data_IF_867304147923
#
_entry.id   IF_867304147923
#
_cell.length_a   1.000
_cell.length_b   1.000
_cell.length_c   1.000
_cell.angle_alpha   90.00
_cell.angle_beta   90.00
_cell.angle_gamma   90.00
#
_symmetry.space_group_name_H-M   'P 1'
#
loop_
_entity.id
_entity.type
_entity.pdbx_description
1 polymer ?
#
# COMPACT_ATOMS: atom_id res chain seq x y z
N UNK A 1 -0.56 -7.85 21.64
CA UNK A 1 -0.67 -7.88 20.30
C UNK A 1 -1.98 -8.74 20.07
N UNK A 2 -3.10 -8.52 19.40
CA UNK A 2 -4.58 -8.95 18.94
C UNK A 2 -4.38 -9.65 17.42
N UNK A 3 -4.97 -10.62 17.43
CA UNK A 3 -5.77 -10.71 15.96
C UNK A 3 -7.08 -10.42 15.70
N UNK A 4 -7.24 -9.27 14.90
CA UNK A 4 -8.80 -9.03 14.40
C UNK A 4 -8.95 -9.65 13.51
N UNK A 5 -8.65 -9.80 12.49
CA UNK A 5 -8.92 -10.88 11.16
C UNK A 5 -7.68 -11.59 10.74
N UNK A 6 -7.86 -12.65 10.24
CA UNK A 6 -7.51 -13.51 9.63
C UNK A 6 -8.32 -14.36 8.23
N UNK A 7 -7.28 -14.73 7.33
CA UNK A 7 -8.13 -15.34 6.27
C UNK A 7 -6.82 -16.23 5.52
N UNK A 8 -7.09 -18.00 5.49
CA UNK A 8 -6.55 -18.61 5.17
C UNK A 8 -7.18 -19.23 3.51
N UNK A 9 -6.08 -19.01 2.84
CA UNK A 9 -6.34 -19.47 1.47
C UNK A 9 -5.33 -21.14 1.12
N UNK A 10 -5.85 -21.74 0.15
CA UNK A 10 -4.67 -22.90 0.04
C UNK A 10 -3.49 -22.55 0.02
N UNK A 11 -2.78 -21.31 -0.41
CA UNK A 11 -1.19 -21.51 -0.86
C UNK A 11 -0.81 -20.25 0.29
N UNK A 12 -1.84 -19.49 0.79
CA UNK A 12 -1.37 -18.05 1.40
C UNK A 12 -2.34 -17.95 2.67
N UNK A 13 -1.92 -17.58 3.51
CA UNK A 13 -2.62 -16.72 4.85
C UNK A 13 -2.57 -15.27 5.12
N UNK A 14 -3.27 -14.68 4.91
CA UNK A 14 -3.56 -13.00 5.69
C UNK A 14 -4.02 -13.08 6.66
N UNK A 15 -3.67 -12.09 7.42
CA UNK A 15 -3.67 -12.11 9.10
C UNK A 15 -3.26 -10.66 9.58
N UNK A 16 -4.77 -9.58 9.97
CA UNK A 16 -4.15 -8.15 10.38
C UNK A 16 -4.12 -8.54 11.92
N UNK A 17 -3.71 -7.99 12.63
CA UNK A 17 -2.79 -7.78 13.62
C UNK A 17 -3.09 -6.23 14.45
N UNK A 18 -3.78 -6.00 15.50
CA UNK A 18 -3.62 -4.57 16.22
C UNK A 18 -2.54 -4.72 17.55
N UNK A 19 -2.18 -3.18 17.85
CA UNK A 19 -1.11 -3.10 19.00
C UNK A 19 -1.48 -1.58 19.20
N UNK A 20 -2.29 -1.25 20.09
CA UNK A 20 -2.45 -0.63 20.47
C UNK A 20 -3.34 0.70 19.60
N UNK A 21 -2.84 2.00 19.00
CA UNK A 21 -3.65 2.40 17.27
C UNK A 21 -3.01 1.79 16.12
N UNK A 22 -1.99 0.66 16.29
CA UNK A 22 -0.94 0.42 15.23
C UNK A 22 -2.16 -0.88 14.67
N UNK A 23 -2.24 -0.97 13.33
CA UNK A 23 -2.25 -1.84 12.62
C UNK A 23 -1.71 -2.36 11.77
N UNK A 24 -1.55 -3.68 11.55
CA UNK A 24 -0.49 -4.51 10.71
C UNK A 24 -1.19 -5.84 9.96
N UNK A 25 -0.43 -5.73 8.90
CA UNK A 25 -1.12 -6.72 7.72
C UNK A 25 -0.21 -7.41 7.24
N UNK A 26 -0.26 -8.61 7.95
CA UNK A 26 0.68 -9.87 7.43
C UNK A 26 0.17 -10.83 6.48
N UNK A 27 1.24 -11.14 5.26
CA UNK A 27 0.74 -12.25 4.41
C UNK A 27 2.01 -13.13 4.26
N UNK A 28 1.50 -15.08 4.60
CA UNK A 28 2.43 -15.66 5.40
C UNK A 28 3.43 -15.48 6.05
N UNK A 29 2.87 -14.91 7.50
CA UNK A 29 3.99 -13.85 8.93
C UNK A 29 4.86 -12.95 8.35
N UNK A 30 4.78 -12.77 7.22
CA UNK A 30 5.70 -11.43 6.80
C UNK A 30 5.44 -10.28 6.71
N UNK A 31 5.56 -9.04 7.55
CA UNK A 31 4.83 -7.76 7.79
C UNK A 31 4.59 -6.96 6.24
N UNK A 32 3.43 -6.97 5.71
CA UNK A 32 3.23 -6.25 4.86
C UNK A 32 3.09 -4.59 4.61
N UNK A 33 1.89 -4.23 5.67
CA UNK A 33 2.05 -3.13 6.26
C UNK A 33 1.60 -2.93 7.37
N UNK A 34 1.97 -1.55 7.87
CA UNK A 34 1.34 -0.90 8.84
C UNK A 34 1.09 0.01 9.16
N UNK A 35 0.00 0.50 10.06
CA UNK A 35 -0.11 1.79 10.00
C UNK A 35 -0.72 2.44 11.00
N UNK A 36 -0.36 3.61 11.64
CA UNK A 36 -0.20 4.38 12.61
C UNK A 36 -0.45 5.49 12.61
N UNK A 37 -2.21 6.15 13.09
CA UNK A 37 -2.24 7.64 12.36
C UNK A 37 -1.88 8.69 13.56
N UNK A 38 -1.24 8.17 14.47
CA UNK A 38 -0.61 9.05 15.93
C UNK A 38 0.69 8.63 15.70
N UNK A 39 1.60 8.29 14.34
CA UNK A 39 3.06 8.09 14.75
C UNK A 39 3.51 7.75 12.85
N UNK A 40 3.33 8.79 12.31
CA UNK A 40 3.44 8.43 10.90
C UNK A 40 5.00 8.93 10.04
N UNK A 41 5.75 8.99 11.20
CA UNK A 41 7.24 8.86 10.79
C UNK A 41 8.17 8.62 11.98
N UNK A 42 7.85 7.06 12.13
CA UNK A 42 8.33 6.12 13.57
C UNK A 42 9.37 5.14 12.59
N UNK A 43 10.49 5.85 10.97
CA UNK A 43 11.12 5.17 10.64
C UNK A 43 11.00 3.52 10.21
N UNK A 44 9.53 3.42 9.86
CA UNK A 44 9.52 2.24 9.31
C UNK A 44 9.95 2.50 7.26
N UNK A 45 9.55 1.45 6.69
CA UNK A 45 10.28 1.48 5.25
C UNK A 45 9.29 2.31 4.24
N UNK A 46 8.12 1.94 4.53
CA UNK A 46 6.96 2.98 3.87
C UNK A 46 7.41 4.49 3.83
N UNK A 47 8.22 4.77 4.58
CA UNK A 47 8.40 6.54 4.87
C UNK A 47 9.82 6.71 3.42
N UNK A 48 10.55 5.73 3.28
CA UNK A 48 11.57 6.05 2.34
C UNK A 48 10.55 6.32 1.38
N UNK A 49 9.45 5.93 0.52
CA UNK A 49 8.86 5.73 -0.76
C UNK A 49 8.39 7.35 -0.63
N UNK A 50 8.03 7.64 0.45
CA UNK A 50 7.45 9.37 0.49
C UNK A 50 8.71 10.33 0.38
N UNK A 51 9.95 10.08 0.75
CA UNK A 51 10.66 11.17 0.85
C UNK A 51 11.43 11.28 -0.35
N UNK A 52 11.26 10.57 -1.36
CA UNK A 52 11.22 10.51 -3.21
C UNK A 52 10.26 11.07 -3.76
N UNK A 53 9.14 11.20 -2.97
CA UNK A 53 7.89 11.81 -3.39
C UNK A 53 8.39 13.56 -3.19
N UNK A 54 8.66 13.71 -2.15
CA UNK A 54 9.18 15.20 -1.31
C UNK A 54 10.35 15.84 -1.95
N UNK A 55 11.18 15.12 -2.96
CA UNK A 55 12.36 15.30 -3.20
C UNK A 55 11.73 16.12 -4.83
N UNK A 56 10.95 15.65 -5.20
CA UNK A 56 10.06 16.20 -6.46
C UNK A 56 10.69 17.96 -6.89
N UNK A 57 11.34 18.61 -7.75
CA UNK A 57 11.41 20.00 -8.02
C UNK A 57 9.98 20.09 -8.74
N UNK A 58 9.31 19.44 -9.29
CA UNK A 58 7.59 19.86 -9.94
C UNK A 58 6.53 19.41 -9.26
N UNK A 59 5.67 20.40 -9.17
CA UNK A 59 4.20 20.15 -8.04
C UNK A 59 3.49 18.64 -8.40
N UNK A 60 3.63 18.02 -7.28
CA UNK A 60 3.08 17.07 -7.25
C UNK A 60 1.26 16.28 -7.74
N UNK A 61 1.07 16.00 -8.63
CA UNK A 61 -0.29 16.51 -9.20
C UNK A 61 -0.90 15.21 -9.22
N UNK A 62 -0.10 13.97 -9.38
CA UNK A 62 -0.46 12.56 -10.07
C UNK A 62 0.20 11.54 -9.13
N UNK A 63 -0.04 10.23 -8.60
CA UNK A 63 0.98 9.26 -8.08
C UNK A 63 0.27 8.09 -8.50
N UNK A 64 1.16 6.99 -9.18
CA UNK A 64 0.83 5.88 -8.92
C UNK A 64 1.85 4.90 -8.58
N UNK A 65 0.82 3.98 -7.82
CA UNK A 65 1.29 3.09 -6.51
C UNK A 65 1.04 1.35 -7.34
N UNK A 66 2.21 1.02 -7.71
CA UNK A 66 1.95 -0.73 -7.93
C UNK A 66 2.81 -1.09 -7.03
N UNK A 67 1.49 -1.68 -6.80
CA UNK A 67 1.48 -2.97 -5.68
C UNK A 67 0.91 -1.92 -4.28
N UNK A 68 -0.13 -2.20 -3.67
CA UNK A 68 -0.70 -1.19 -3.05
C UNK A 68 -0.19 -1.79 -1.40
N UNK A 69 0.04 -2.71 -1.42
CA UNK A 69 1.19 -3.35 -0.58
C UNK A 69 0.55 -3.29 1.01
N UNK A 70 -1.41 -2.80 1.17
CA UNK A 70 -1.81 -2.91 2.36
C UNK A 70 -2.14 -1.52 2.54
N UNK A 71 -1.63 -0.73 1.47
CA UNK A 71 -2.15 0.88 1.99
C UNK A 71 -1.41 1.36 2.71
N UNK A 72 -0.13 1.53 3.61
CA UNK A 72 1.00 2.33 4.32
C UNK A 72 1.23 3.46 3.37
N UNK A 73 1.82 3.02 2.48
CA UNK A 73 2.20 4.88 1.25
C UNK A 73 1.12 5.38 0.62
N UNK A 74 -0.06 4.61 0.37
CA UNK A 74 -0.97 5.46 -0.02
C UNK A 74 -1.34 6.14 1.00
N UNK A 75 -1.69 5.99 2.55
CA UNK A 75 -1.87 6.52 3.78
C UNK A 75 -1.22 8.10 4.04
N UNK A 76 0.30 7.63 3.92
CA UNK A 76 1.15 8.77 4.07
C UNK A 76 0.97 9.55 2.74
N UNK A 77 1.00 9.35 1.59
CA UNK A 77 0.69 10.00 0.62
C UNK A 77 -0.43 10.47 0.89
N UNK A 78 -1.55 10.51 0.75
CA UNK A 78 -2.62 10.89 1.08
C UNK A 78 -2.37 12.25 2.22
N UNK A 79 -1.82 12.21 3.60
CA UNK A 79 -1.64 12.47 4.24
C UNK A 79 -0.63 13.68 3.75
N UNK A 80 0.59 13.76 3.43
CA UNK A 80 1.43 14.02 3.26
C UNK A 80 1.15 15.75 1.83
N UNK A 81 0.39 14.75 1.06
CA UNK A 81 -0.08 15.60 0.03
C UNK A 81 -1.43 15.16 -0.25
N UNK A 82 -2.58 16.11 0.28
CA UNK A 82 -3.98 15.40 0.29
C UNK A 82 -4.54 16.00 -0.90
N UNK A 83 -4.13 17.21 -1.48
CA UNK A 83 -4.13 17.43 -3.13
C UNK A 83 -4.12 16.61 -4.22
N UNK A 84 -3.50 15.58 -3.79
CA UNK A 84 -2.63 14.47 -4.72
C UNK A 84 -3.78 13.64 -5.31
N UNK A 85 -3.42 13.60 -6.93
CA UNK A 85 -4.38 12.26 -7.30
C UNK A 85 -3.55 10.49 -7.19
N UNK A 86 -4.06 9.80 -6.60
CA UNK A 86 -3.06 8.34 -6.45
C UNK A 86 -4.20 7.31 -7.18
N UNK A 87 -3.62 6.75 -8.27
CA UNK A 87 -3.78 5.49 -8.91
C UNK A 87 -2.61 4.40 -8.45
N UNK A 88 -3.80 3.64 -7.44
CA UNK A 88 -3.26 2.35 -6.58
C UNK A 88 -3.42 1.07 -7.61
N UNK A 89 -2.67 0.16 -8.04
CA UNK A 89 -2.85 -1.25 -8.68
C UNK A 89 -2.21 -2.35 -7.68
N UNK A 90 -3.66 -3.12 -7.03
CA UNK A 90 -3.02 -3.93 -6.78
C UNK A 90 -3.89 -5.50 -7.41
N UNK A 91 -3.02 -6.30 -7.75
CA UNK A 91 -4.07 -7.50 -7.85
C UNK A 91 -4.67 -8.79 -6.79
N UNK A 92 -3.71 -8.57 -5.54
CA UNK A 92 -4.14 -9.27 -4.44
C UNK A 92 -5.72 -8.84 -3.55
N UNK A 93 -6.63 -9.31 -4.74
CA UNK A 93 -8.04 -8.86 -3.98
C UNK A 93 -8.31 -9.11 -2.59
N UNK A 94 -7.48 -10.02 -1.88
CA UNK A 94 -7.74 -10.01 -0.18
C UNK A 94 -6.73 -8.73 0.35
N UNK A 95 -5.96 -8.94 -0.10
CA UNK A 95 -4.94 -7.84 0.61
C UNK A 95 -5.88 -6.51 -0.02
N UNK A 96 -6.41 -5.89 -1.09
CA UNK A 96 -6.60 -4.94 -1.27
C UNK A 96 -8.07 -4.83 -0.23
N UNK A 97 -9.05 -5.93 -0.15
CA UNK A 97 -10.19 -5.95 0.88
C UNK A 97 -9.81 -5.64 2.00
N UNK A 98 -8.33 -6.11 2.51
CA UNK A 98 -7.90 -5.72 3.76
C UNK A 98 -7.35 -4.53 4.50
N UNK A 99 -6.95 -3.59 3.03
CA UNK A 99 -6.44 -2.44 3.34
C UNK A 99 -7.61 -1.34 3.08
N UNK A 100 -8.51 -1.64 2.56
CA UNK A 100 -9.43 -0.68 2.88
C UNK A 100 -10.45 -1.22 3.63
N UNK A 101 -10.54 -2.15 4.42
CA UNK A 101 -11.28 -2.23 5.51
C UNK A 101 -10.99 -2.21 7.07
N UNK A 102 -9.53 -2.18 7.30
CA UNK A 102 -8.45 -1.79 7.96
C UNK A 102 -7.58 -0.44 8.64
N UNK A 103 -7.37 -0.38 7.10
CA UNK A 103 -6.17 0.31 6.99
C UNK A 103 -7.04 1.69 6.26
N UNK A 104 -8.45 1.68 5.94
CA UNK A 104 -8.83 2.72 5.77
C UNK A 104 -8.69 3.86 4.18
N UNK A 105 -7.86 3.19 2.97
CA UNK A 105 -7.56 3.54 1.92
C UNK A 105 -8.73 3.77 1.09
N UNK A 106 -9.43 4.58 1.18
CA UNK A 106 -10.56 4.85 0.24
C UNK A 106 -10.46 6.00 -0.72
N UNK A 107 -9.82 6.87 -0.38
CA UNK A 107 -9.26 7.75 -1.73
C UNK A 107 -7.99 7.70 -2.04
N UNK A 108 -8.27 6.69 -3.33
CA UNK A 108 -7.24 6.45 -4.54
C UNK A 108 -8.27 5.45 -5.66
N UNK A 109 -7.60 5.96 -6.62
CA UNK A 109 -8.31 4.81 -7.31
C UNK A 109 -8.00 3.57 -7.85
N UNK A 110 -8.69 2.39 -7.64
CA UNK A 110 -8.10 1.01 -7.36
C UNK A 110 -8.21 0.47 -8.54
N UNK A 111 -7.34 -0.30 -8.99
CA UNK A 111 -7.71 -1.43 -9.98
C UNK A 111 -6.76 -2.46 -10.13
N UNK A 112 -7.60 -3.42 -10.74
CA UNK A 112 -7.24 -4.95 -9.97
C UNK A 112 -6.92 -5.84 -10.98
N UNK A 113 -6.03 -5.01 -12.01
CA UNK A 113 -5.87 -5.88 -13.22
C UNK A 113 -4.15 -4.87 -13.98
N UNK A 114 -3.13 -5.59 -13.88
CA UNK A 114 -2.01 -5.28 -14.26
C UNK A 114 -2.39 -4.53 -15.81
N UNK A 115 -3.13 -4.80 -17.02
CA UNK A 115 -3.20 -4.42 -18.32
C UNK A 115 -4.17 -3.15 -17.74
N UNK A 116 -4.60 -2.68 -16.77
CA UNK A 116 -5.04 -1.24 -16.28
C UNK A 116 -3.85 -0.23 -15.78
N UNK A 117 -2.92 -1.17 -15.94
CA UNK A 117 -1.24 0.01 -15.92
C UNK A 117 -1.15 0.64 -17.29
N UNK A 118 -1.40 -0.34 -18.39
CA UNK A 118 -0.94 0.40 -19.64
C UNK A 118 -2.40 1.28 -19.96
N UNK A 119 -3.25 1.65 -19.05
CA UNK A 119 -3.74 2.69 -19.74
C UNK A 119 -4.06 3.85 -18.53
N UNK A 120 -3.23 3.41 -17.98
CA UNK A 120 -3.18 5.21 -17.34
C UNK A 120 -2.02 6.05 -17.95
N UNK A 121 -2.54 7.30 -17.96
CA UNK A 121 -2.28 8.33 -18.85
C UNK A 121 -0.53 8.77 -18.15
N UNK A 122 -0.04 8.43 -19.02
CA UNK A 122 1.42 8.10 -18.25
C UNK A 122 2.24 9.37 -18.16
N UNK A 123 1.38 10.26 -19.15
CA UNK A 123 2.09 11.87 -19.71
C UNK A 123 1.89 12.43 -18.22
N UNK A 124 0.82 12.43 -17.61
CA UNK A 124 -0.15 13.21 -16.11
C UNK A 124 0.69 12.21 -14.85
N UNK A 125 1.41 11.53 -15.24
CA UNK A 125 2.24 11.04 -13.69
C UNK A 125 3.48 11.79 -13.08
N UNK A 126 3.23 12.10 -12.46
CA UNK A 126 4.57 13.17 -11.57
C UNK A 126 5.60 11.92 -11.01
N UNK A 127 5.20 10.85 -10.42
CA UNK A 127 5.67 10.43 -9.88
C UNK A 127 5.31 9.24 -9.74
N UNK A 128 6.16 7.78 -9.84
CA UNK A 128 6.32 6.58 -9.74
C UNK A 128 6.40 5.70 -8.76
N UNK A 129 5.92 5.01 -8.15
CA UNK A 129 6.33 4.08 -6.48
C UNK A 129 5.59 2.65 -6.75
N UNK A 130 6.87 1.71 -6.95
CA UNK A 130 6.86 -0.01 -7.36
C UNK A 130 6.99 -0.24 -5.94
N UNK A 131 6.01 -0.98 -5.47
CA UNK A 131 5.93 -1.99 -4.03
C UNK A 131 6.02 -3.38 -4.58
N UNK A 132 7.80 -3.81 -4.85
CA UNK A 132 7.52 -5.03 -4.90
C UNK A 132 7.28 -6.13 -3.92
N UNK A 133 7.13 -5.80 -2.80
CA UNK A 133 7.70 -6.49 -1.66
C UNK A 133 6.32 -7.42 -1.60
N UNK A 134 5.11 -7.17 -1.61
CA UNK A 134 4.14 -8.27 -2.06
C UNK A 134 4.11 -9.36 -3.36
N UNK A 135 5.07 -9.57 -4.52
CA UNK A 135 5.75 -10.03 -5.22
C UNK A 135 6.54 -11.35 -5.05
N UNK A 136 7.99 -10.19 -4.73
CA UNK A 136 8.70 -11.43 -3.86
C UNK A 136 8.33 -11.97 -3.23
N UNK A 137 7.39 -11.86 -1.62
CA UNK A 137 6.94 -12.78 -1.22
C UNK A 137 5.97 -13.96 -1.78
N UNK A 138 5.49 -13.40 -2.45
CA UNK A 138 5.09 -14.85 -3.55
C UNK A 138 5.72 -16.09 -4.25
N UNK A 139 6.57 -15.59 -4.16
CA UNK A 139 7.39 -16.37 -5.29
C UNK A 139 8.40 -17.14 -4.48
N UNK A 140 7.85 -17.54 -3.08
CA UNK A 140 9.10 -17.97 -2.00
C UNK A 140 8.20 -19.13 -1.61
N UNK A 141 7.48 -19.60 -2.57
CA UNK A 141 6.91 -21.27 -2.12
C UNK A 141 7.32 -22.06 -3.52
N UNK A 142 8.98 -22.37 -3.53
CA UNK A 142 9.57 -23.57 -3.84
C UNK A 142 10.66 -24.26 -3.12
#
# INVERSE_FOLDING_TARGET
>A
MAIVWQHQAWDHTHKITRAGQCVRLYRNGVLHSQWNPNALLSGHLWELFILTSMTTQMPLQRICVLGAGGGSVIMLLQHFFPDVHIDAVELDEIHLFTAKKFLQINNCQHKTNLFSVINLNRDSITVAIIESLCWLAMTQVL
#
